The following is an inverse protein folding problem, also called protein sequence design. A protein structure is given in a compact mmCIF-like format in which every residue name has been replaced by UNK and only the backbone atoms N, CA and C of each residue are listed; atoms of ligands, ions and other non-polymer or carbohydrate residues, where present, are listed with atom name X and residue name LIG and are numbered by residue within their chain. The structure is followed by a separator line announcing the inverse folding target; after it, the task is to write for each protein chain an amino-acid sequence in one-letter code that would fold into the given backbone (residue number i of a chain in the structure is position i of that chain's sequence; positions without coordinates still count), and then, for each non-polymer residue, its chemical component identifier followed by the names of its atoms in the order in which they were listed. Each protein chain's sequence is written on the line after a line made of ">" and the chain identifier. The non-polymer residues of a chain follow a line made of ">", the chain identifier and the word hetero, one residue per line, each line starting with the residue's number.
data_IF_892786053798
#
_entry.id   IF_892786053798
#
_cell.length_a   1.000
_cell.length_b   1.000
_cell.length_c   1.000
_cell.angle_alpha   90.00
_cell.angle_beta   90.00
_cell.angle_gamma   90.00
#
_symmetry.space_group_name_H-M   'P 1'
#
loop_
_entity.id
_entity.type
_entity.pdbx_description
1 polymer ?
#
# COMPACT_ATOMS: atom_id res chain seq x y z
N UNK A 1 -22.08 20.43 13.01
CA UNK A 1 -21.75 20.44 11.50
C UNK A 1 -20.28 19.58 10.85
N UNK A 2 -20.62 18.20 10.45
CA UNK A 2 -19.73 17.57 9.94
C UNK A 2 -19.09 17.29 8.96
N UNK A 3 -17.61 17.56 8.52
CA UNK A 3 -17.25 18.00 7.47
C UNK A 3 -17.72 16.84 6.45
N UNK A 4 -18.23 17.84 5.45
CA UNK A 4 -18.52 16.43 4.32
C UNK A 4 -17.45 15.54 3.11
N UNK A 5 -17.47 14.89 3.74
CA UNK A 5 -16.16 13.60 3.13
C UNK A 5 -16.55 13.90 1.02
N UNK A 6 -15.60 14.81 0.58
CA UNK A 6 -15.13 14.93 -1.14
C UNK A 6 -14.87 13.53 -1.00
N UNK A 7 -15.71 12.97 -1.73
CA UNK A 7 -15.69 11.24 -2.52
C UNK A 7 -15.16 11.97 -3.95
N UNK A 8 -13.96 12.21 -3.79
CA UNK A 8 -13.34 11.92 -6.03
C UNK A 8 -13.50 11.33 -5.84
N UNK A 9 -14.32 11.20 -7.29
CA UNK A 9 -14.28 9.55 -8.12
C UNK A 9 -13.47 9.59 -8.79
N UNK A 10 -12.36 8.67 -8.97
CA UNK A 10 -11.07 8.34 -9.46
C UNK A 10 -10.17 7.66 -8.14
N UNK A 11 -10.29 6.23 -8.19
CA UNK A 11 -10.01 5.21 -7.82
C UNK A 11 -9.50 4.96 -6.25
N UNK A 12 -10.40 4.79 -5.66
CA UNK A 12 -10.01 4.26 -4.39
C UNK A 12 -9.46 3.08 -4.45
N UNK A 13 -8.33 2.83 -3.00
CA UNK A 13 -7.38 2.18 -3.20
C UNK A 13 -8.23 0.74 -2.30
N UNK A 14 -8.11 -0.03 -2.61
CA UNK A 14 -8.93 -1.65 -1.68
C UNK A 14 -7.96 -2.32 -0.99
N UNK A 15 -6.71 -2.73 -1.40
CA UNK A 15 -5.56 -3.21 -0.45
C UNK A 15 -4.57 -2.82 -0.51
N UNK A 16 -4.38 -2.55 0.72
CA UNK A 16 -2.82 -2.09 0.88
C UNK A 16 -2.01 -3.00 1.26
N UNK A 17 -0.44 -3.30 0.35
CA UNK A 17 0.08 -4.25 1.19
C UNK A 17 1.37 -3.55 1.81
N UNK A 18 1.61 -3.88 2.86
CA UNK A 18 3.04 -3.14 3.53
C UNK A 18 4.19 -4.66 3.41
N UNK A 19 5.30 -3.55 2.74
CA UNK A 19 6.47 -5.32 3.14
C UNK A 19 7.63 -4.60 2.92
N UNK A 20 8.79 -5.27 3.63
CA UNK A 20 9.90 -4.45 2.86
C UNK A 20 10.44 -5.01 1.79
N UNK A 21 10.74 -3.46 1.23
CA UNK A 21 11.24 -3.64 -0.21
C UNK A 21 12.63 -3.82 -0.57
N UNK A 22 13.16 -4.34 0.25
CA UNK A 22 14.81 -5.27 -0.32
C UNK A 22 14.73 -6.45 -0.22
N UNK A 23 13.49 -7.02 0.31
CA UNK A 23 13.41 -8.33 0.79
C UNK A 23 12.59 -9.15 0.14
N UNK A 24 11.11 -8.49 -0.58
CA UNK A 24 10.18 -9.35 -1.06
C UNK A 24 9.93 -8.47 -2.43
N UNK A 25 10.19 -7.36 -3.01
CA UNK A 25 9.77 -6.64 -3.99
C UNK A 25 9.56 -7.22 -5.11
N UNK A 26 10.87 -7.87 -5.60
CA UNK A 26 11.29 -8.67 -6.65
C UNK A 26 10.79 -10.33 -6.68
N UNK A 27 9.66 -10.48 -5.94
CA UNK A 27 9.22 -12.09 -5.79
C UNK A 27 8.19 -11.98 -5.77
N UNK A 28 7.85 -12.64 -3.92
CA UNK A 28 6.07 -12.71 -3.61
C UNK A 28 5.24 -11.59 -3.80
N UNK A 29 6.34 -10.34 -2.92
CA UNK A 29 5.09 -9.12 -3.22
C UNK A 29 4.35 -9.13 -4.85
N UNK A 30 5.54 -8.91 -5.41
CA UNK A 30 5.05 -8.53 -7.05
C UNK A 30 4.29 -9.51 -7.40
N UNK A 31 4.36 -10.46 -7.42
CA UNK A 31 3.66 -11.92 -7.81
C UNK A 31 1.83 -11.75 -7.37
N UNK A 32 1.82 -11.08 -6.07
CA UNK A 32 0.78 -11.33 -5.04
C UNK A 32 0.44 -9.74 -5.57
N UNK A 33 0.83 -8.45 -6.14
CA UNK A 33 0.48 -7.12 -6.31
C UNK A 33 -0.24 -8.01 -8.08
N UNK A 34 0.46 -8.59 -9.13
CA UNK A 34 -0.23 -8.55 -9.83
C UNK A 34 -1.27 -9.45 -10.25
N UNK A 35 -1.58 -10.49 -9.82
CA UNK A 35 -2.59 -11.54 -9.25
C UNK A 35 -4.32 -10.93 -9.01
N UNK A 36 -3.93 -9.68 -7.54
CA UNK A 36 -4.85 -8.91 -7.31
C UNK A 36 -5.27 -7.86 -8.70
N UNK A 37 -3.90 -7.64 -9.15
CA UNK A 37 -4.50 -6.42 -10.05
C UNK A 37 -5.15 -7.28 -11.35
N UNK A 38 -4.57 -7.75 -11.77
CA UNK A 38 -5.31 -8.88 -12.85
C UNK A 38 -6.62 -9.07 -12.66
N UNK A 39 -6.97 -9.62 -11.56
CA UNK A 39 -8.19 -10.26 -10.96
C UNK A 39 -8.96 -8.72 -10.40
N UNK A 40 -8.68 -7.52 -11.37
CA UNK A 40 -9.41 -6.10 -11.14
C UNK A 40 -9.63 -5.18 -9.63
N UNK A 41 -8.45 -5.78 -8.49
CA UNK A 41 -8.56 -5.53 -7.53
C UNK A 41 -7.58 -4.03 -7.32
N UNK A 42 -7.87 -3.32 -6.53
CA UNK A 42 -7.22 -1.82 -6.52
C UNK A 42 -5.75 -1.95 -5.39
N UNK A 43 -4.87 -2.13 -6.20
CA UNK A 43 -3.96 -2.76 -4.49
C UNK A 43 -2.50 -1.33 -4.87
N UNK A 44 -2.60 -0.85 -3.38
CA UNK A 44 -1.58 0.13 -2.91
C UNK A 44 -0.24 -0.36 -2.63
N UNK A 45 1.06 -0.80 -3.18
CA UNK A 45 2.10 -1.55 -3.09
C UNK A 45 3.26 -0.57 -2.76
N UNK A 46 2.86 -0.72 -1.04
CA UNK A 46 3.97 0.68 -0.18
C UNK A 46 5.29 0.24 -0.43
N UNK A 47 5.92 1.02 -1.32
CA UNK A 47 6.93 0.96 -1.17
C UNK A 47 7.87 0.89 0.29
N UNK A 48 8.42 0.43 1.25
CA UNK A 48 9.17 0.92 2.26
C UNK A 48 10.73 1.04 2.13
N UNK A 49 10.94 1.72 0.83
CA UNK A 49 12.20 1.93 0.46
C UNK A 49 12.36 3.92 1.05
N UNK A 50 11.30 3.91 2.00
CA UNK A 50 11.60 5.41 2.60
C UNK A 50 12.65 5.21 3.65
N UNK A 51 13.90 6.73 3.57
CA UNK A 51 14.74 7.19 3.92
C UNK A 51 14.69 7.12 5.03
N UNK A 52 15.29 7.06 6.37
CA UNK A 52 14.96 7.93 7.66
C UNK A 52 15.13 9.38 7.32
N UNK A 53 14.06 10.01 8.05
CA UNK A 53 13.66 11.31 7.61
C UNK A 53 13.42 11.70 6.34
N UNK A 54 12.65 11.27 5.69
CA UNK A 54 11.50 11.30 4.62
C UNK A 54 10.33 11.55 5.00
N UNK A 55 9.10 12.17 5.04
CA UNK A 55 8.08 12.98 5.21
C UNK A 55 7.24 11.16 4.49
N UNK A 56 6.15 11.01 4.96
CA UNK A 56 5.23 10.14 4.86
C UNK A 56 4.49 10.64 3.56
N UNK A 57 4.63 9.92 2.30
CA UNK A 57 4.05 10.67 0.94
C UNK A 57 2.68 11.05 1.33
N UNK A 58 1.56 12.12 0.95
CA UNK A 58 0.70 12.16 1.13
C UNK A 58 -0.62 10.99 0.37
N UNK A 59 0.54 10.49 -0.83
CA UNK A 59 -0.03 9.14 -1.53
C UNK A 59 -0.18 7.58 -0.45
N UNK A 60 0.86 7.38 0.42
CA UNK A 60 0.36 6.45 1.70
C UNK A 60 -0.66 6.88 2.50
N UNK A 61 -0.61 7.67 3.07
CA UNK A 61 -2.20 8.50 3.56
C UNK A 61 -3.33 8.11 3.64
N UNK A 62 -3.29 8.37 2.39
CA UNK A 62 -4.50 8.21 1.02
C UNK A 62 -4.77 7.02 1.04
N UNK A 63 -3.97 6.11 0.80
CA UNK A 63 -4.16 4.65 0.65
C UNK A 63 -4.78 3.63 1.71
N UNK A 64 -3.74 4.57 3.02
CA UNK A 64 -4.16 4.24 4.43
C UNK A 64 -6.04 4.44 4.62
N UNK A 65 -6.40 5.93 4.10
CA UNK A 65 -7.76 5.54 4.54
C UNK A 65 -8.62 4.90 3.71
N UNK A 66 -7.89 4.98 2.48
CA UNK A 66 -8.83 4.28 1.86
C UNK A 66 -9.08 3.13 1.73
N UNK A 67 -7.93 1.89 1.87
CA UNK A 67 -8.16 0.73 1.75
C UNK A 67 -8.92 0.01 3.02
N UNK A 68 -9.22 -0.94 2.19
CA UNK A 68 -10.36 -1.47 3.77
C UNK A 68 -9.21 -3.33 3.85
N UNK A 69 -9.01 -3.13 3.31
CA UNK A 69 -7.89 -4.72 3.62
C UNK A 69 -6.57 -4.52 3.62
N UNK A 70 -5.91 -4.76 4.77
CA UNK A 70 -4.39 -4.99 4.93
C UNK A 70 -3.84 -6.02 5.18
N UNK A 71 -2.76 -5.82 4.25
CA UNK A 71 -1.84 -7.37 4.62
C UNK A 71 -0.32 -6.77 4.57
N UNK A 72 0.42 -7.10 6.12
CA UNK A 72 1.65 -7.51 6.02
C UNK A 72 2.33 -8.66 5.74
N UNK A 73 3.94 -8.04 5.03
CA UNK A 73 4.13 -9.15 4.37
C UNK A 73 5.39 -9.42 4.81
N UNK A 74 5.34 -9.98 6.11
CA UNK A 74 6.73 -10.26 6.82
C UNK A 74 7.80 -11.05 6.30
N UNK A 75 9.03 -10.59 6.39
CA UNK A 75 10.25 -10.68 5.79
C UNK A 75 11.23 -10.74 6.98
N UNK A 76 12.84 -11.13 6.73
CA UNK A 76 13.80 -11.23 7.75
C UNK A 76 14.21 -9.55 8.68
N UNK A 77 14.19 -8.65 7.85
CA UNK A 77 14.14 -7.08 8.00
C UNK A 77 13.24 -6.25 8.04
N UNK A 78 11.95 -7.04 8.39
CA UNK A 78 11.04 -6.18 7.89
C UNK A 78 10.71 -5.20 9.19
N UNK A 79 11.25 -5.34 10.01
CA UNK A 79 11.16 -4.31 11.27
C UNK A 79 12.51 -3.48 11.62
N UNK A 80 13.60 -3.99 10.63
CA UNK A 80 15.36 -3.32 10.47
C UNK A 80 15.60 -2.09 10.35
#
# INVERSE_FOLDING_TARGET
>A
MAPKRKRTSGTTYQVFLSFRGPDTRQGFTDVLYWALTEAGIRVFRDNEDIRDGEDIGEEILTAIEESRIFVPIFSTNYAS
#
